data_IF_252626294045
#
_entry.id   IF_252626294045
#
_cell.length_a   1.000
_cell.length_b   1.000
_cell.length_c   1.000
_cell.angle_alpha   90.00
_cell.angle_beta   90.00
_cell.angle_gamma   90.00
#
_symmetry.space_group_name_H-M   'P 1'
#
loop_
_entity.id
_entity.type
_entity.pdbx_description
1 polymer ?
#
# COMPACT_ATOMS: atom_id res chain seq x y z
N UNK A 1 30.75 12.52 1.34
CA UNK A 1 28.99 12.46 1.02
C UNK A 1 28.74 11.33 0.97
N UNK A 2 27.98 11.28 2.14
CA UNK A 2 26.94 9.91 2.78
C UNK A 2 26.11 9.39 1.48
N UNK A 3 26.70 8.23 0.60
CA UNK A 3 25.79 7.78 -0.41
C UNK A 3 24.76 6.71 0.10
N UNK A 4 23.52 7.39 0.03
CA UNK A 4 22.24 5.96 0.95
C UNK A 4 22.44 4.94 -0.19
N UNK A 5 22.47 3.62 0.65
CA UNK A 5 22.20 2.26 0.12
C UNK A 5 21.67 1.98 -0.73
N UNK A 6 21.77 0.79 -1.57
CA UNK A 6 20.81 1.18 -2.48
C UNK A 6 19.40 0.22 -1.69
N UNK A 7 19.67 -0.84 -0.93
CA UNK A 7 18.63 -0.94 0.24
C UNK A 7 17.42 0.11 0.75
N UNK A 8 18.06 1.41 1.22
CA UNK A 8 17.43 2.47 1.19
C UNK A 8 16.57 3.14 0.11
N UNK A 9 16.91 3.01 -1.35
CA UNK A 9 16.06 3.14 -2.73
C UNK A 9 15.22 2.43 -3.00
N UNK A 10 15.17 1.21 -2.45
CA UNK A 10 13.85 0.23 -2.41
C UNK A 10 13.08 0.74 -2.22
N UNK A 11 12.20 1.73 -2.93
CA UNK A 11 10.63 2.13 -2.46
C UNK A 11 9.59 0.79 -2.52
N UNK A 12 9.12 0.76 -0.72
CA UNK A 12 8.10 -0.27 -1.19
C UNK A 12 6.68 0.26 -0.44
N UNK A 13 5.35 0.29 -1.28
CA UNK A 13 4.51 0.72 -0.61
C UNK A 13 3.29 -0.59 -0.52
N UNK A 14 2.79 -0.72 0.68
CA UNK A 14 1.75 -1.40 1.16
C UNK A 14 0.40 -0.96 1.27
N UNK A 15 -0.76 -1.17 0.44
CA UNK A 15 -1.62 -0.16 0.53
C UNK A 15 -2.88 -1.04 1.17
N UNK A 16 -3.32 -0.56 2.27
CA UNK A 16 -4.15 -1.30 2.76
C UNK A 16 -5.52 -0.80 2.62
N UNK A 17 -6.77 -2.01 2.10
CA UNK A 17 -7.62 -1.36 1.37
C UNK A 17 -9.05 -2.22 2.80
N UNK A 18 -10.15 -1.74 1.91
CA UNK A 18 -11.51 -2.62 2.36
C UNK A 18 -12.83 -2.38 1.51
N UNK A 19 -13.12 -3.72 1.34
CA UNK A 19 -14.59 -3.61 0.86
C UNK A 19 -15.80 -3.75 1.23
N UNK A 20 -16.99 -2.62 0.97
CA UNK A 20 -16.91 -1.85 0.03
C UNK A 20 -16.10 -0.61 -0.15
N UNK A 21 -15.37 0.24 -0.70
CA UNK A 21 -14.70 1.51 -0.32
C UNK A 21 -14.76 2.14 -1.21
N UNK A 22 -15.36 3.23 -1.93
CA UNK A 22 -14.76 4.35 -2.78
C UNK A 22 -13.90 5.41 -2.95
N UNK A 23 -13.82 5.53 -1.58
CA UNK A 23 -12.27 6.08 -1.56
C UNK A 23 -11.03 4.79 -1.64
N UNK A 24 -11.37 3.96 -1.37
CA UNK A 24 -10.33 3.13 -1.64
C UNK A 24 -10.09 2.80 -2.84
N UNK A 25 -11.00 2.80 -3.73
CA UNK A 25 -10.87 2.62 -5.54
C UNK A 25 -10.10 3.97 -5.99
N UNK A 26 -10.51 4.94 -5.16
CA UNK A 26 -10.08 6.77 -6.15
C UNK A 26 -8.48 6.82 -5.79
N UNK A 27 -8.01 6.06 -4.57
CA UNK A 27 -6.53 5.52 -3.68
C UNK A 27 -5.71 4.79 -4.71
N UNK A 28 -6.17 4.08 -4.86
CA UNK A 28 -5.82 2.58 -5.77
C UNK A 28 -5.44 2.92 -6.79
N UNK A 29 -6.36 3.84 -7.43
CA UNK A 29 -6.20 4.54 -9.30
C UNK A 29 -5.15 5.44 -9.17
N UNK A 30 -4.66 6.37 -8.06
CA UNK A 30 -3.58 6.82 -7.72
C UNK A 30 -2.65 6.43 -7.80
N UNK A 31 -2.12 5.54 -6.74
CA UNK A 31 -0.80 4.75 -6.46
C UNK A 31 -0.52 4.10 -8.16
N UNK A 32 -1.09 3.72 -8.61
CA UNK A 32 -1.11 2.43 -9.39
C UNK A 32 -0.58 3.70 -10.83
N UNK A 33 -1.10 4.83 -11.07
CA UNK A 33 -0.53 5.82 -11.63
C UNK A 33 0.60 6.29 -11.48
N UNK A 34 0.74 6.51 -10.24
CA UNK A 34 2.54 7.02 -9.62
C UNK A 34 3.28 5.71 -10.21
N UNK A 35 3.18 3.95 -9.52
CA UNK A 35 3.76 3.09 -10.12
C UNK A 35 4.19 3.29 -11.35
N UNK A 36 3.68 3.50 -12.43
CA UNK A 36 3.70 3.60 -13.79
C UNK A 36 4.53 4.36 -13.84
N UNK A 37 5.18 5.46 -13.45
CA UNK A 37 5.75 6.51 -13.58
C UNK A 37 7.29 6.24 -12.69
N UNK A 38 7.24 5.73 -11.59
CA UNK A 38 8.22 5.23 -10.85
C UNK A 38 7.55 3.77 -10.40
N UNK A 39 8.95 2.89 -10.84
CA UNK A 39 8.27 1.51 -10.59
C UNK A 39 8.98 1.61 -8.77
N UNK A 40 8.13 0.39 -8.06
CA UNK A 40 8.33 0.39 -6.48
C UNK A 40 7.44 -0.87 -6.52
N UNK A 41 7.78 -1.92 -5.11
CA UNK A 41 7.12 -3.20 -4.53
C UNK A 41 6.05 -2.65 -4.34
N UNK A 42 4.60 -3.39 -4.73
CA UNK A 42 3.71 -2.96 -4.06
C UNK A 42 2.65 -4.25 -3.46
N UNK A 43 2.01 -4.32 -2.49
CA UNK A 43 1.65 -4.97 -2.09
C UNK A 43 -0.20 -4.05 -1.72
N UNK A 44 -0.67 -5.17 -1.69
CA UNK A 44 -2.26 -4.46 -1.06
C UNK A 44 -3.09 -5.62 -0.31
N UNK A 45 -3.31 -5.21 0.96
CA UNK A 45 -3.43 -5.79 1.77
C UNK A 45 -5.42 -5.12 2.17
N UNK A 46 -6.37 -6.52 1.88
CA UNK A 46 -7.49 -6.03 2.55
C UNK A 46 -7.74 -6.11 3.83
N UNK A 47 -8.00 -5.37 4.80
CA UNK A 47 -7.91 -5.67 5.89
C UNK A 47 -9.13 -6.44 6.35
N UNK A 48 -10.51 -6.55 5.78
CA UNK A 48 -11.43 -7.13 6.20
C UNK A 48 -10.97 -8.92 5.70
N UNK A 49 -10.04 -9.19 4.97
CA UNK A 49 -9.91 -10.49 5.26
C UNK A 49 -9.79 -11.70 5.65
N UNK A 50 -10.02 -13.08 6.03
CA UNK A 50 -9.71 -14.08 7.56
C UNK A 50 -8.06 -13.54 6.78
N UNK A 51 -7.41 -13.87 8.41
CA UNK A 51 -5.83 -14.02 8.06
C UNK A 51 -5.24 -12.53 8.93
N UNK A 52 -6.43 -11.10 8.50
CA UNK A 52 -5.86 -9.75 9.02
C UNK A 52 -6.09 -9.44 10.08
N UNK A 53 -6.44 -10.21 11.04
CA UNK A 53 -7.20 -10.10 12.15
C UNK A 53 -6.29 -8.19 13.22
N UNK A 54 -5.49 -8.56 12.86
CA UNK A 54 -4.02 -7.68 13.38
C UNK A 54 -4.26 -6.27 12.33
N UNK A 55 -4.45 -6.21 11.21
CA UNK A 55 -4.89 -4.71 10.24
C UNK A 55 -6.35 -4.56 10.81
N UNK A 56 -7.59 -5.16 10.73
CA UNK A 56 -8.45 -4.87 10.94
C UNK A 56 -8.31 -3.95 12.41
N UNK A 57 -7.80 -4.89 13.31
CA UNK A 57 -8.13 -4.04 14.74
C UNK A 57 -7.70 -2.91 14.49
N UNK A 58 -6.72 -2.17 13.77
CA UNK A 58 -6.04 -1.21 13.73
C UNK A 58 -6.87 -0.22 12.64
N UNK A 59 -7.36 -0.73 11.81
CA UNK A 59 -8.23 0.03 10.71
C UNK A 59 -10.16 -0.35 10.83
N UNK A 60 -10.38 -0.66 11.78
CA UNK A 60 -11.91 -0.63 12.15
C UNK A 60 -12.46 0.03 12.70
N UNK A 61 -12.51 0.93 12.42
CA UNK A 61 -13.43 2.66 12.93
C UNK A 61 -14.30 2.91 12.37
#
# INVERSE_FOLDING_TARGET
>A
MFRATSRLLACRITFFTRTPCGLCDTAKAVVQNVRAKRPFEYEEINVMDSGHEKWRSLYEF
#
